data_IF_592441853155
#
_entry.id   IF_592441853155
#
_cell.length_a   1.000
_cell.length_b   1.000
_cell.length_c   1.000
_cell.angle_alpha   90.00
_cell.angle_beta   90.00
_cell.angle_gamma   90.00
#
_symmetry.space_group_name_H-M   'P 1'
#
loop_
_entity.id
_entity.type
_entity.pdbx_description
1 polymer ?
#
# COMPACT_ATOMS: atom_id res chain seq x y z
N UNK A 1 -3.20 5.10 -12.30
CA UNK A 1 -3.10 3.73 -11.94
C UNK A 1 -1.86 2.76 -11.98
N UNK A 2 -1.55 1.89 -10.81
CA UNK A 2 -0.26 1.22 -10.82
C UNK A 2 0.38 0.72 -11.61
N UNK A 3 -0.93 0.04 -12.84
CA UNK A 3 -0.24 -0.28 -13.76
C UNK A 3 0.59 0.87 -15.01
N UNK A 4 -0.14 2.06 -14.95
CA UNK A 4 0.73 2.99 -15.91
C UNK A 4 2.02 3.46 -15.07
N UNK A 5 2.29 3.15 -14.01
CA UNK A 5 3.52 3.15 -12.98
C UNK A 5 4.52 2.49 -13.93
N UNK A 6 3.87 1.04 -13.68
CA UNK A 6 5.38 -0.43 -14.23
C UNK A 6 5.20 -0.26 -15.67
N UNK A 7 4.15 0.04 -16.26
CA UNK A 7 4.62 0.92 -17.64
C UNK A 7 5.50 2.01 -17.88
N UNK A 8 5.39 2.25 -17.01
CA UNK A 8 7.03 3.66 -17.37
C UNK A 8 8.10 3.37 -16.62
N UNK A 9 8.30 2.41 -15.39
CA UNK A 9 9.44 1.69 -15.59
C UNK A 9 9.97 0.90 -16.50
N UNK A 10 9.46 0.54 -17.33
CA UNK A 10 9.89 -0.42 -18.38
C UNK A 10 9.52 0.01 -19.79
N UNK A 11 9.92 0.80 -20.44
CA UNK A 11 9.75 1.65 -21.58
C UNK A 11 9.94 0.87 -22.91
N UNK A 12 10.70 0.11 -22.88
CA UNK A 12 10.03 -1.14 -23.85
C UNK A 12 8.86 -2.10 -24.16
N UNK A 13 8.38 -2.30 -22.75
CA UNK A 13 7.27 -2.84 -22.95
C UNK A 13 6.13 -1.56 -23.33
N UNK A 14 6.25 -0.55 -22.55
CA UNK A 14 5.56 0.58 -23.26
C UNK A 14 5.34 0.74 -24.67
N UNK A 15 6.59 0.56 -25.61
CA UNK A 15 7.07 0.64 -27.03
C UNK A 15 6.11 -0.32 -27.84
N UNK A 16 5.71 -1.09 -27.22
CA UNK A 16 5.42 -2.24 -27.78
C UNK A 16 3.94 -2.26 -27.35
N UNK A 17 3.54 -2.35 -25.92
CA UNK A 17 2.09 -2.01 -26.24
C UNK A 17 1.58 -0.35 -26.69
N UNK A 18 1.99 0.46 -26.86
CA UNK A 18 1.99 1.66 -27.61
C UNK A 18 1.73 1.16 -29.02
N UNK A 19 2.56 0.48 -29.37
CA UNK A 19 2.00 0.23 -31.03
C UNK A 19 1.02 -0.74 -31.58
N UNK A 20 0.48 -1.80 -30.26
CA UNK A 20 -0.40 -2.29 -30.41
C UNK A 20 -1.53 -1.64 -30.19
N UNK A 21 -1.82 -0.89 -29.19
CA UNK A 21 -3.34 0.16 -29.01
C UNK A 21 -2.91 1.37 -29.77
N UNK A 22 -2.21 1.67 -30.79
CA UNK A 22 -2.32 2.82 -31.97
C UNK A 22 -2.79 1.77 -32.64
N UNK A 23 -3.04 0.51 -33.54
CA UNK A 23 -3.12 0.13 -34.37
C UNK A 23 -5.07 0.34 -34.23
N UNK A 24 -5.71 0.21 -33.09
CA UNK A 24 -6.74 0.25 -32.75
C UNK A 24 -7.34 1.76 -32.58
N UNK A 25 -7.07 2.77 -32.78
CA UNK A 25 -7.29 4.27 -32.23
C UNK A 25 -6.90 4.85 -33.18
N UNK A 26 -7.57 5.35 -33.69
CA UNK A 26 -7.64 6.45 -35.08
C UNK A 26 -7.45 8.07 -34.66
N UNK A 27 -7.11 8.28 -33.21
CA UNK A 27 -6.94 9.62 -32.79
C UNK A 27 -5.13 9.41 -32.49
N UNK A 28 -4.57 10.63 -33.97
CA UNK A 28 -3.40 11.09 -34.27
C UNK A 28 -2.61 12.32 -33.02
N UNK A 29 -3.35 12.68 -32.32
CA UNK A 29 -2.43 14.05 -31.47
C UNK A 29 -1.98 13.63 -30.59
N UNK A 30 -1.72 12.60 -29.85
CA UNK A 30 -0.89 12.21 -28.37
C UNK A 30 -0.35 10.45 -28.84
N UNK A 31 0.61 9.95 -28.97
CA UNK A 31 1.31 8.68 -28.93
C UNK A 31 0.89 8.14 -27.42
N UNK A 32 0.43 6.89 -27.43
CA UNK A 32 0.12 6.39 -26.23
C UNK A 32 1.04 6.05 -24.69
N UNK A 33 2.31 6.13 -25.79
CA UNK A 33 3.77 6.48 -25.46
C UNK A 33 4.26 7.83 -24.34
N UNK A 34 3.68 8.79 -25.15
CA UNK A 34 3.89 10.13 -24.65
C UNK A 34 2.86 10.56 -23.82
N UNK A 35 1.82 9.81 -23.86
CA UNK A 35 0.83 9.15 -23.03
C UNK A 35 0.70 9.30 -21.44
N UNK A 36 1.66 8.18 -21.40
CA UNK A 36 1.89 7.05 -20.25
C UNK A 36 2.90 8.06 -19.70
N UNK A 37 4.36 8.57 -20.59
CA UNK A 37 5.02 8.84 -19.67
C UNK A 37 4.99 10.62 -19.38
N UNK A 38 3.64 11.10 -19.93
CA UNK A 38 3.60 12.61 -19.13
C UNK A 38 2.28 12.58 -18.32
N UNK A 39 1.84 11.58 -17.96
CA UNK A 39 0.96 11.51 -16.91
C UNK A 39 1.56 11.64 -15.66
N UNK A 40 0.95 12.13 -14.61
CA UNK A 40 1.64 11.99 -13.25
C UNK A 40 1.86 10.80 -12.22
N UNK A 41 2.66 10.51 -11.39
CA UNK A 41 2.50 8.82 -10.50
C UNK A 41 2.79 9.35 -9.08
N UNK A 42 3.58 8.49 -8.01
CA UNK A 42 3.60 8.39 -6.97
C UNK A 42 5.29 8.98 -7.20
N UNK A 43 5.94 7.95 -8.16
CA UNK A 43 7.32 8.50 -7.86
C UNK A 43 7.54 9.29 -8.59
N UNK A 44 7.37 10.32 -9.51
CA UNK A 44 7.44 11.69 -9.88
C UNK A 44 7.35 12.66 -8.84
N UNK A 45 6.09 12.57 -7.70
CA UNK A 45 5.70 12.92 -6.75
C UNK A 45 6.72 13.14 -5.54
N UNK A 46 6.73 11.90 -5.45
CA UNK A 46 8.30 11.55 -4.38
C UNK A 46 9.45 12.08 -5.00
N UNK A 47 9.87 12.50 -5.92
CA UNK A 47 10.77 12.98 -6.75
C UNK A 47 10.86 14.55 -6.66
N UNK A 48 10.04 15.07 -6.36
CA UNK A 48 9.52 16.18 -5.67
C UNK A 48 10.20 17.13 -4.23
N UNK A 49 10.26 18.14 -4.02
CA UNK A 49 10.53 18.34 -2.61
C UNK A 49 9.15 19.04 -2.69
N UNK A 50 8.73 18.98 -1.08
CA UNK A 50 7.61 19.70 -0.66
C UNK A 50 6.86 20.58 -1.01
N UNK A 51 7.97 21.85 -0.83
CA UNK A 51 7.41 23.22 -1.50
C UNK A 51 7.39 22.58 -2.97
N UNK A 52 8.08 22.13 -3.58
CA UNK A 52 7.96 21.96 -5.15
C UNK A 52 6.13 21.84 -5.33
N UNK A 53 5.81 20.64 -4.44
CA UNK A 53 4.54 19.97 -4.68
C UNK A 53 3.73 21.02 -4.05
N UNK A 54 3.78 21.76 -2.82
CA UNK A 54 2.92 23.11 -2.73
C UNK A 54 2.88 24.18 -3.71
N UNK A 55 3.81 24.72 -4.67
CA UNK A 55 3.85 25.47 -5.53
C UNK A 55 3.50 25.07 -6.99
N UNK A 56 3.15 23.33 -6.75
CA UNK A 56 2.40 22.90 -8.49
C UNK A 56 0.95 23.01 -7.85
N UNK A 57 0.24 22.73 -6.59
CA UNK A 57 -0.74 22.62 -5.98
C UNK A 57 -1.44 24.30 -6.63
N UNK A 58 -0.59 25.01 -6.11
CA UNK A 58 -0.97 26.58 -6.31
C UNK A 58 -1.08 26.96 -7.38
N UNK A 59 0.13 26.10 -8.37
CA UNK A 59 -0.12 26.72 -10.08
C UNK A 59 -0.87 26.64 -10.77
N UNK A 60 -2.11 25.21 -10.12
CA UNK A 60 -3.78 24.21 -10.57
C UNK A 60 -4.84 25.25 -9.64
N UNK A 61 -4.40 26.79 -9.04
CA UNK A 61 -5.47 27.24 -8.31
C UNK A 61 -6.15 26.19 -7.14
N UNK A 62 -5.02 25.34 -6.56
CA UNK A 62 -5.76 24.93 -5.66
C UNK A 62 -5.02 25.27 -3.76
N UNK A 63 -5.13 26.09 -3.25
CA UNK A 63 -5.01 26.58 -1.96
C UNK A 63 -4.76 25.14 -0.77
N UNK A 64 -3.31 24.98 -0.28
CA UNK A 64 -2.65 24.33 0.53
C UNK A 64 -1.77 24.75 1.40
N UNK A 65 -2.24 24.45 2.91
CA UNK A 65 -1.99 25.32 3.93
C UNK A 65 -1.71 24.23 5.24
N UNK A 66 -0.04 23.91 5.66
CA UNK A 66 0.05 22.81 6.14
C UNK A 66 -0.67 22.76 7.20
N UNK A 67 -0.66 23.66 8.30
CA UNK A 67 -1.98 23.14 9.58
C UNK A 67 -3.04 23.03 9.20
N UNK A 68 -3.96 23.40 8.33
CA UNK A 68 -5.29 22.87 7.83
C UNK A 68 -5.37 21.97 7.55
N UNK A 69 -4.12 21.24 6.48
CA UNK A 69 -4.21 20.10 6.11
C UNK A 69 -3.77 19.07 7.51
N UNK A 70 -2.93 19.20 8.22
CA UNK A 70 -3.14 18.54 9.30
C UNK A 70 -3.52 18.48 10.27
N UNK A 71 -4.99 19.27 10.44
CA UNK A 71 -6.18 19.22 11.32
C UNK A 71 -7.36 18.55 10.25
N UNK A 72 -7.29 18.40 9.08
CA UNK A 72 -8.23 17.98 8.62
C UNK A 72 -8.05 16.52 8.50
N UNK A 73 -6.37 16.19 8.09
CA UNK A 73 -5.89 14.90 8.34
C UNK A 73 -6.27 13.90 9.38
N UNK A 74 -7.08 14.55 10.56
CA UNK A 74 -6.93 14.08 11.88
C UNK A 74 -8.50 13.31 11.51
N UNK A 75 -9.01 13.43 10.95
CA UNK A 75 -10.15 12.91 10.72
C UNK A 75 -10.59 12.38 9.41
N UNK A 76 -9.29 11.49 8.96
CA UNK A 76 -9.39 10.65 7.66
C UNK A 76 -8.41 9.66 8.01
N UNK A 77 -8.77 8.77 7.28
CA UNK A 77 -7.72 7.29 6.83
C UNK A 77 -7.14 7.03 5.43
N UNK A 78 -7.95 7.74 4.43
CA UNK A 78 -7.42 8.10 3.36
C UNK A 78 -7.63 9.07 2.66
N UNK A 79 -6.22 9.69 2.35
CA UNK A 79 -5.48 10.49 1.91
C UNK A 79 -6.36 11.20 0.36
N UNK A 80 -6.92 9.88 -0.52
CA UNK A 80 -7.60 10.19 -1.67
C UNK A 80 -8.78 10.90 -0.99
N UNK A 81 -9.68 10.20 -0.08
CA UNK A 81 -11.31 10.68 0.34
C UNK A 81 -10.79 12.55 0.59
N UNK A 82 -9.62 12.73 1.58
CA UNK A 82 -9.28 13.91 1.65
C UNK A 82 -9.02 14.57 1.01
N UNK A 83 -8.47 14.30 -0.06
CA UNK A 83 -7.94 15.40 -1.64
C UNK A 83 -9.46 15.58 -2.24
N UNK A 84 -10.30 14.83 -2.11
CA UNK A 84 -11.70 14.44 -2.60
C UNK A 84 -12.81 15.53 -1.65
N UNK A 85 -12.71 15.25 -0.39
CA UNK A 85 -13.91 16.25 0.05
C UNK A 85 -12.92 17.99 0.28
N UNK A 86 -11.92 18.19 0.44
CA UNK A 86 -11.34 19.40 0.84
C UNK A 86 -10.49 20.73 -0.66
N UNK A 87 -9.73 19.48 -1.13
CA UNK A 87 -8.92 19.73 -2.62
C UNK A 87 -9.44 20.08 -3.63
N UNK A 88 -10.64 18.63 -4.12
CA UNK A 88 -11.10 19.00 -5.66
C UNK A 88 -12.44 19.71 -5.16
N UNK A 89 -12.67 20.12 -4.25
CA UNK A 89 -13.82 20.86 -3.88
C UNK A 89 -14.01 22.25 -4.35
N UNK A 90 -12.57 22.61 -4.09
CA UNK A 90 -11.96 23.94 -4.51
C UNK A 90 -11.86 24.31 -5.91
N UNK A 91 -11.63 25.84 -6.87
CA UNK A 91 -11.80 26.21 -7.83
C UNK A 91 -10.46 25.80 -8.91
N UNK A 92 -10.10 24.41 -8.55
CA UNK A 92 -8.89 23.88 -9.28
C UNK A 92 -8.75 24.32 -11.15
N UNK A 93 -7.69 24.54 -11.39
CA UNK A 93 -7.42 24.63 -13.07
C UNK A 93 -6.14 23.68 -13.34
N UNK A 94 -6.78 22.45 -13.66
CA UNK A 94 -6.01 21.23 -14.29
C UNK A 94 -7.37 21.02 -15.20
N UNK A 95 -6.56 20.47 -16.24
CA UNK A 95 -7.43 19.59 -17.49
C UNK A 95 -6.54 17.95 -17.55
N UNK A 96 -7.59 17.24 -17.57
CA UNK A 96 -6.99 15.39 -17.69
C UNK A 96 -5.85 15.56 -16.66
N UNK A 97 -5.10 15.15 -17.52
CA UNK A 97 -3.95 14.22 -16.30
C UNK A 97 -3.46 15.17 -15.37
N UNK A 98 -3.51 16.60 -14.89
CA UNK A 98 -2.65 17.44 -14.09
C UNK A 98 -3.87 17.22 -12.85
N UNK A 99 -5.23 16.84 -13.34
CA UNK A 99 -6.37 16.66 -12.26
C UNK A 99 -5.92 15.45 -11.65
N UNK A 100 -5.27 14.34 -11.75
CA UNK A 100 -4.82 13.16 -11.03
C UNK A 100 -3.26 14.09 -9.76
N UNK A 101 -3.10 14.59 -10.44
CA UNK A 101 -1.59 15.35 -9.48
C UNK A 101 -2.32 15.67 -8.03
N UNK A 102 -3.84 16.21 -7.78
CA UNK A 102 -3.95 16.50 -6.05
C UNK A 102 -4.11 15.66 -5.76
N UNK A 103 -4.38 14.07 -5.62
CA UNK A 103 -4.41 13.07 -5.23
C UNK A 103 -3.09 12.63 -4.73
N UNK A 104 -2.57 12.45 -5.48
CA UNK A 104 -1.11 12.00 -5.62
C UNK A 104 -0.07 13.23 -4.53
N UNK A 105 -0.47 14.18 -4.73
CA UNK A 105 0.15 15.29 -3.90
C UNK A 105 -0.23 15.31 -2.54
N UNK A 106 -1.88 14.74 -2.18
CA UNK A 106 -2.30 14.49 -0.94
C UNK A 106 -1.36 13.24 -0.57
N UNK A 107 -1.09 12.15 -1.22
CA UNK A 107 -0.11 11.04 -0.03
C UNK A 107 0.66 11.24 0.00
N UNK A 108 1.54 11.99 -0.91
CA UNK A 108 2.91 12.59 -0.65
C UNK A 108 3.03 13.45 0.25
N UNK A 109 2.23 14.07 0.62
CA UNK A 109 2.03 15.78 1.73
C UNK A 109 1.80 15.22 3.48
N UNK A 110 1.23 13.84 2.77
CA UNK A 110 0.93 13.18 4.37
C UNK A 110 1.87 12.68 4.92
N UNK A 111 2.40 12.01 3.89
CA UNK A 111 3.50 10.78 4.29
C UNK A 111 4.41 11.71 4.88
N UNK A 112 5.00 13.03 4.39
CA UNK A 112 6.20 14.35 4.73
C UNK A 112 5.83 14.95 5.91
N UNK A 113 4.14 15.44 6.19
CA UNK A 113 4.01 16.71 7.04
C UNK A 113 3.29 15.69 8.15
N UNK A 114 2.97 14.00 7.83
CA UNK A 114 2.45 13.56 9.16
C UNK A 114 2.80 12.22 9.65
N UNK A 115 3.84 11.61 9.98
CA UNK A 115 4.85 10.70 9.36
C UNK A 115 3.87 9.57 10.22
N UNK A 116 3.57 10.30 11.26
CA UNK A 116 3.05 9.52 12.83
C UNK A 116 1.62 8.76 12.35
N UNK A 117 1.17 9.57 11.61
CA UNK A 117 -0.49 8.63 10.78
C UNK A 117 -0.16 7.92 9.55
N UNK A 118 -0.52 7.05 9.27
CA UNK A 118 -0.83 6.14 7.92
C UNK A 118 -2.17 6.39 7.33
N UNK A 119 -2.32 6.64 6.28
CA UNK A 119 -2.90 6.80 5.15
C UNK A 119 -3.30 5.20 4.62
N UNK A 120 -4.34 5.11 4.27
CA UNK A 120 -4.26 3.55 3.92
C UNK A 120 -4.15 3.24 2.14
N UNK A 121 -3.78 4.39 1.63
CA UNK A 121 -3.30 4.16 0.34
C UNK A 121 -1.57 3.47 0.47
N UNK A 122 -0.66 3.71 1.22
CA UNK A 122 -0.17 3.27 1.14
C UNK A 122 0.27 1.53 1.26
N UNK A 123 -1.07 0.98 1.80
CA UNK A 123 -1.09 -0.61 1.84
C UNK A 123 -0.54 -1.61 1.24
N UNK A 124 -1.34 -1.18 -0.60
CA UNK A 124 -1.26 -1.58 -1.52
C UNK A 124 0.10 -1.23 -2.15
N UNK A 125 0.39 -0.47 -2.18
CA UNK A 125 2.19 -0.26 -2.37
C UNK A 125 3.14 -1.49 -1.40
N UNK A 126 2.91 -1.01 -0.26
CA UNK A 126 3.86 -2.00 0.61
C UNK A 126 3.36 -3.52 0.47
N UNK A 127 2.62 -3.68 0.35
CA UNK A 127 1.78 -5.47 -0.10
C UNK A 127 2.56 -5.83 -0.90
N UNK A 128 2.79 -4.98 -2.67
CA UNK A 128 2.77 -5.29 -4.17
C UNK A 128 4.44 -5.23 -3.99
N UNK A 129 5.12 -4.10 -3.09
CA UNK A 129 6.57 -4.16 -3.06
C UNK A 129 7.20 -5.43 -1.93
N UNK A 130 6.53 -5.66 -1.50
CA UNK A 130 7.01 -7.20 -0.67
C UNK A 130 6.86 -8.00 -1.41
N UNK A 131 5.76 -8.22 -2.38
CA UNK A 131 5.97 -9.53 -3.18
C UNK A 131 7.01 -9.42 -4.11
N UNK A 132 7.07 -8.16 -4.88
CA UNK A 132 8.51 -7.80 -5.58
C UNK A 132 10.06 -8.14 -4.97
N UNK A 133 10.25 -7.73 -4.11
CA UNK A 133 10.94 -8.00 -2.96
C UNK A 133 11.37 -9.74 -2.86
N UNK A 134 10.32 -10.30 -2.79
CA UNK A 134 10.33 -11.77 -1.81
C UNK A 134 10.39 -12.12 -3.78
N UNK A 135 10.04 -12.32 -4.45
CA UNK A 135 10.01 -13.11 -5.65
C UNK A 135 11.82 -12.91 -5.70
N UNK A 136 12.11 -11.90 -5.90
CA UNK A 136 13.59 -11.39 -6.17
C UNK A 136 14.70 -11.81 -4.78
N UNK A 137 14.10 -12.59 -4.17
CA UNK A 137 14.80 -13.17 -2.83
C UNK A 137 15.22 -12.45 -1.75
N UNK A 138 14.71 -11.17 -1.48
CA UNK A 138 15.12 -10.28 -0.87
C UNK A 138 14.21 -9.78 0.65
N UNK A 139 14.25 -11.43 1.41
CA UNK A 139 13.02 -11.82 2.34
C UNK A 139 13.32 -10.29 3.27
N UNK A 140 14.56 -10.09 3.64
CA UNK A 140 14.49 -8.81 4.61
C UNK A 140 13.90 -7.63 4.43
N UNK A 141 14.05 -6.96 3.34
CA UNK A 141 13.32 -5.80 2.47
C UNK A 141 11.61 -6.15 2.21
N UNK A 142 11.45 -7.45 1.77
CA UNK A 142 9.85 -8.01 1.78
C UNK A 142 8.92 -7.75 3.12
N UNK A 143 9.88 -8.87 3.74
CA UNK A 143 9.39 -8.52 5.74
C UNK A 143 8.88 -7.28 6.51
N UNK A 144 10.10 -6.30 6.09
CA UNK A 144 9.78 -5.08 6.53
C UNK A 144 8.55 -4.46 5.86
N UNK A 145 8.54 -4.13 4.80
CA UNK A 145 7.61 -3.93 4.01
C UNK A 145 6.48 -4.40 4.56
N UNK A 146 5.69 -5.35 4.42
CA UNK A 146 4.64 -6.27 4.80
C UNK A 146 4.38 -6.15 6.33
N UNK A 147 5.55 -6.02 7.14
CA UNK A 147 5.22 -5.59 8.91
C UNK A 147 4.63 -4.13 8.87
N UNK A 148 5.14 -3.31 7.69
CA UNK A 148 4.25 -1.70 7.54
C UNK A 148 3.06 -2.15 7.43
N UNK A 149 2.67 -2.59 6.31
CA UNK A 149 1.28 -2.81 5.95
C UNK A 149 0.72 -3.48 7.12
N UNK A 150 0.97 -4.76 7.87
CA UNK A 150 0.54 -4.88 8.64
C UNK A 150 0.16 -4.01 9.64
N UNK A 151 0.58 -2.92 10.74
CA UNK A 151 0.99 -1.83 11.20
C UNK A 151 -0.41 -1.05 10.81
N UNK A 152 -0.12 -0.53 9.42
CA UNK A 152 -1.12 0.64 9.33
C UNK A 152 -2.67 -0.34 9.31
N UNK A 153 -2.73 -1.64 8.40
CA UNK A 153 -3.98 -2.21 8.50
C UNK A 153 -4.88 -2.25 9.62
N UNK A 154 -3.47 -3.10 11.09
CA UNK A 154 -4.34 -2.46 11.81
C UNK A 154 -4.62 -1.45 12.69
N UNK A 155 -3.57 -0.27 12.54
CA UNK A 155 -3.79 1.28 12.69
C UNK A 155 -5.65 1.87 12.74
N UNK A 156 -5.69 1.30 11.27
CA UNK A 156 -7.02 1.96 10.48
C UNK A 156 -8.37 1.01 10.71
N UNK A 157 -8.01 -0.23 10.70
CA UNK A 157 -9.05 -1.13 11.29
C UNK A 157 -10.10 -0.53 12.52
N UNK A 158 -10.89 -0.51 12.40
CA UNK A 158 -11.95 0.13 13.53
C UNK A 158 -11.98 -1.40 14.79
N UNK A 159 -11.77 -0.78 15.79
CA UNK A 159 -11.31 -2.16 16.80
C UNK A 159 -12.79 -2.98 16.68
N UNK A 160 -13.86 -2.55 16.48
CA UNK A 160 -14.81 -3.16 16.56
C UNK A 160 -15.33 -4.45 15.21
N UNK A 161 -14.41 -4.37 14.14
CA UNK A 161 -13.96 -5.30 13.03
C UNK A 161 -13.19 -6.36 13.62
N UNK A 162 -13.54 -7.34 13.96
CA UNK A 162 -12.89 -8.76 14.30
C UNK A 162 -12.56 -9.95 13.54
N UNK A 163 -12.94 -9.65 11.84
CA UNK A 163 -12.71 -10.85 11.40
C UNK A 163 -11.80 -9.88 9.82
N UNK A 164 -10.80 -10.50 9.31
CA UNK A 164 -10.10 -10.30 8.36
C UNK A 164 -10.83 -9.96 7.11
N UNK A 165 -12.00 -10.75 7.16
CA UNK A 165 -13.20 -10.43 5.81
C UNK A 165 -13.93 -9.30 5.85
N UNK A 166 -14.18 -8.55 7.33
CA UNK A 166 -14.97 -7.74 7.62
C UNK A 166 -13.37 -6.33 7.28
N UNK A 167 -12.61 -6.54 7.77
CA UNK A 167 -11.74 -5.83 7.63
C UNK A 167 -11.69 -5.76 6.15
N UNK A 168 -11.57 -6.29 4.97
CA UNK A 168 -11.15 -6.41 3.43
C UNK A 168 -12.31 -5.76 2.76
N UNK A 169 -14.09 -5.55 3.74
CA UNK A 169 -14.81 -5.14 3.07
C UNK A 169 -14.82 -3.28 3.72
N UNK A 170 -14.40 -3.50 4.74
CA UNK A 170 -13.60 -1.61 5.12
C UNK A 170 -12.97 -1.03 4.24
N UNK A 171 -11.83 -1.81 3.65
CA UNK A 171 -10.36 -1.36 3.18
C UNK A 171 -10.39 -1.83 1.51
N UNK A 172 -12.16 -1.50 0.96
CA UNK A 172 -12.40 -2.38 -0.05
C UNK A 172 -11.33 -2.32 -1.51
N UNK A 173 -10.81 -0.90 -1.10
CA UNK A 173 -9.62 -0.30 -2.50
C UNK A 173 -8.53 -1.31 -2.67
N UNK A 174 -7.69 -2.35 -1.88
CA UNK A 174 -6.59 -2.76 -2.18
C UNK A 174 -6.60 -3.86 -3.32
N UNK A 175 -5.27 -3.93 -4.23
CA UNK A 175 -5.41 -4.60 -4.85
C UNK A 175 -5.33 -6.83 -4.81
N UNK A 176 -5.13 -6.44 -3.57
CA UNK A 176 -4.90 -7.76 -2.71
C UNK A 176 -6.17 -7.73 -1.44
N UNK A 177 -6.98 -8.95 -1.89
CA UNK A 177 -7.48 -9.09 -0.34
C UNK A 177 -6.80 -9.09 1.12
N UNK A 178 -6.81 -9.22 2.21
CA UNK A 178 -6.14 -8.66 3.34
C UNK A 178 -6.55 -10.04 3.81
N UNK A 179 -7.51 -10.95 3.51
CA UNK A 179 -7.69 -12.18 3.77
C UNK A 179 -6.67 -13.76 3.23
N UNK A 180 -6.04 -13.06 2.27
CA UNK A 180 -5.36 -13.90 0.76
C UNK A 180 -3.78 -13.39 2.08
N UNK A 181 -3.17 -12.16 1.55
CA UNK A 181 -2.43 -11.85 1.87
C UNK A 181 -1.79 -12.02 3.30
N UNK A 182 -2.43 -11.91 4.45
CA UNK A 182 -2.06 -12.31 5.86
C UNK A 182 -1.63 -13.85 5.78
N UNK A 183 -2.11 -14.41 5.03
CA UNK A 183 -1.97 -16.10 4.79
C UNK A 183 -0.44 -16.19 3.95
N UNK A 184 -0.44 -15.21 3.13
CA UNK A 184 1.08 -15.17 2.35
C UNK A 184 2.24 -14.62 3.31
N UNK A 185 1.55 -13.85 4.55
CA UNK A 185 2.82 -13.13 5.20
C UNK A 185 3.17 -13.83 6.24
N UNK A 186 2.34 -14.56 6.83
CA UNK A 186 2.37 -15.90 7.74
C UNK A 186 3.52 -16.89 7.04
N UNK A 187 3.07 -17.20 5.54
CA UNK A 187 3.95 -18.23 5.13
C UNK A 187 5.07 -17.65 4.39
N UNK A 188 4.98 -16.86 4.35
CA UNK A 188 6.76 -16.12 3.94
C UNK A 188 7.16 -15.49 5.05
N UNK A 189 6.91 -15.30 6.12
CA UNK A 189 7.88 -15.51 7.66
C UNK A 189 8.36 -16.94 7.62
N UNK A 190 7.61 -17.72 7.36
CA UNK A 190 8.28 -19.33 7.28
C UNK A 190 9.49 -19.34 6.32
N UNK A 191 9.25 -18.76 5.49
CA UNK A 191 10.30 -19.27 4.26
C UNK A 191 11.44 -18.79 4.69
N UNK A 192 11.29 -17.01 4.86
CA UNK A 192 12.39 -16.60 5.50
C UNK A 192 13.36 -16.88 6.37
N UNK A 193 12.16 -17.63 7.52
CA UNK A 193 13.38 -18.43 8.45
C UNK A 193 14.11 -19.83 8.37
N UNK A 194 13.95 -19.85 6.81
CA UNK A 194 14.83 -21.10 6.28
C UNK A 194 16.40 -20.27 6.38
N UNK A 195 15.99 -19.20 6.24
CA UNK A 195 17.47 -18.33 6.28
C UNK A 195 18.06 -17.99 7.00
N UNK A 196 17.04 -17.14 8.21
CA UNK A 196 17.38 -16.50 9.02
C UNK A 196 16.10 -16.78 10.30
N UNK A 197 16.74 -17.51 11.13
CA UNK A 197 15.86 -18.12 12.35
C UNK A 197 15.25 -16.84 13.31
N UNK A 198 15.97 -15.74 13.13
CA UNK A 198 14.90 -14.54 13.56
C UNK A 198 13.61 -14.54 13.18
N UNK A 199 13.32 -14.83 12.01
CA UNK A 199 11.68 -14.63 10.84
C UNK A 199 10.63 -16.00 12.11
N UNK A 200 11.31 -16.93 13.15
CA UNK A 200 10.55 -17.81 13.82
C UNK A 200 9.99 -16.98 14.87
N UNK A 201 10.49 -15.85 15.23
CA UNK A 201 9.85 -14.87 16.15
C UNK A 201 9.14 -14.02 15.61
N UNK A 202 9.37 -13.59 14.57
CA UNK A 202 8.54 -12.77 13.97
C UNK A 202 7.10 -13.34 13.19
N UNK A 203 7.11 -14.52 13.65
CA UNK A 203 6.30 -15.12 12.67
C UNK A 203 5.22 -15.56 13.67
N UNK A 204 5.69 -15.96 14.72
CA UNK A 204 5.12 -16.05 16.72
C UNK A 204 4.54 -14.83 16.63
N UNK A 205 5.16 -14.07 16.82
CA UNK A 205 4.74 -12.62 16.94
C UNK A 205 3.42 -11.97 15.99
N UNK A 206 3.66 -12.50 14.99
CA UNK A 206 2.45 -12.02 13.94
C UNK A 206 1.42 -12.78 13.92
N UNK A 207 1.52 -14.27 14.26
CA UNK A 207 0.26 -15.23 14.55
C UNK A 207 -0.75 -14.80 15.97
N UNK A 208 0.32 -14.50 16.90
CA UNK A 208 0.01 -14.13 18.43
C UNK A 208 -1.04 -12.77 18.07
N UNK A 209 -0.75 -12.10 17.27
CA UNK A 209 -1.25 -10.46 16.81
C UNK A 209 -2.03 -10.30 16.24
N UNK A 210 -2.00 -11.67 14.86
CA UNK A 210 -3.23 -12.00 14.11
C UNK A 210 -4.74 -12.32 14.67
N UNK A 211 -4.06 -13.07 16.09
CA UNK A 211 -5.87 -13.76 16.55
C UNK A 211 -6.19 -13.30 17.61
N UNK A 212 -5.48 -12.37 17.97
CA UNK A 212 -5.78 -11.28 19.51
C UNK A 212 -6.67 -9.76 18.44
N UNK A 213 -6.49 -9.69 17.38
CA UNK A 213 -6.60 -8.56 16.35
C UNK A 213 -8.15 -8.69 15.70
N UNK A 214 -8.10 -10.09 15.09
CA UNK A 214 -9.04 -10.92 14.39
C UNK A 214 -9.24 -12.05 15.16
N UNK A 215 -10.27 -11.78 16.32
CA UNK A 215 -10.43 -13.55 16.73
C UNK A 215 -11.56 -14.18 15.91
N UNK A 216 -12.40 -13.40 14.96
CA UNK A 216 -13.37 -13.58 14.30
C UNK A 216 -13.37 -13.78 13.53
N UNK A 217 -11.85 -13.92 12.49
CA UNK A 217 -11.89 -14.74 11.23
C UNK A 217 -12.50 -16.04 11.20
N UNK A 218 -12.43 -16.75 9.42
CA UNK A 218 -12.80 -17.74 9.58
C UNK A 218 -11.77 -18.74 10.41
N UNK A 219 -12.36 -19.99 10.23
CA UNK A 219 -11.45 -21.16 11.63
C UNK A 219 -10.53 -21.71 10.71
N UNK A 220 -10.11 -21.62 9.28
CA UNK A 220 -9.14 -22.45 8.64
C UNK A 220 -7.73 -21.62 9.05
N UNK A 221 -8.36 -19.89 8.94
CA UNK A 221 -7.00 -18.85 9.05
C UNK A 221 -6.18 -19.50 10.42
N UNK A 222 -7.25 -19.27 11.15
CA UNK A 222 -7.17 -19.17 12.82
C UNK A 222 -6.03 -20.36 13.17
N UNK A 223 -6.87 -21.56 12.67
CA UNK A 223 -6.58 -22.81 12.62
C UNK A 223 -4.25 -22.67 11.96
N UNK A 224 -4.66 -22.34 10.75
CA UNK A 224 -3.31 -22.00 10.49
C UNK A 224 -1.96 -21.35 11.25
N UNK A 225 -2.67 -20.39 11.75
CA UNK A 225 -1.95 -19.04 12.70
C UNK A 225 -1.50 -19.72 14.42
N UNK A 226 -2.39 -20.76 14.67
CA UNK A 226 -1.90 -21.49 15.70
C UNK A 226 -0.91 -22.48 15.37
N UNK A 227 -1.03 -23.13 13.89
CA UNK A 227 -0.18 -24.19 13.78
C UNK A 227 1.02 -23.63 13.65
N UNK A 228 1.28 -22.60 12.70
CA UNK A 228 2.31 -21.86 12.34
C UNK A 228 2.99 -21.34 13.75
N UNK A 229 2.63 -20.56 14.81
CA UNK A 229 3.24 -20.48 15.67
C UNK A 229 3.87 -21.33 16.61
N UNK A 230 2.69 -22.36 16.90
CA UNK A 230 3.57 -24.38 17.34
C UNK A 230 4.60 -24.81 16.44
N UNK A 231 4.70 -24.38 15.19
CA UNK A 231 5.91 -25.09 14.24
C UNK A 231 7.40 -24.03 14.76
N UNK A 232 6.65 -22.61 14.38
CA UNK A 232 8.09 -21.80 14.48
C UNK A 232 8.58 -21.83 15.87
N UNK A 233 7.78 -21.95 16.90
CA UNK A 233 8.53 -22.26 18.15
C UNK A 233 8.92 -24.09 18.39
N UNK A 234 8.84 -24.72 17.94
CA UNK A 234 9.66 -26.09 17.61
C UNK A 234 10.59 -25.79 17.18
N UNK A 235 10.79 -24.96 16.17
CA UNK A 235 12.22 -24.36 15.27
C UNK A 235 13.00 -23.75 16.57
N UNK A 236 11.97 -23.08 17.29
CA UNK A 236 12.97 -22.16 18.18
C UNK A 236 13.72 -23.25 19.41
N UNK A 237 13.63 -24.62 19.38
CA UNK A 237 13.78 -25.53 20.29
C UNK A 237 12.69 -25.44 21.67
N UNK A 238 11.66 -24.88 21.65
CA UNK A 238 10.67 -24.49 22.58
C UNK A 238 9.31 -25.81 22.62
N UNK A 239 9.94 -27.12 22.63
CA UNK A 239 9.10 -27.84 22.49
C UNK A 239 8.13 -28.37 23.71
N UNK A 240 8.33 -27.54 24.67
CA UNK A 240 6.69 -27.53 25.66
C UNK A 240 5.76 -26.56 25.18
N UNK A 241 5.84 -25.77 24.64
CA UNK A 241 4.96 -24.49 24.09
C UNK A 241 4.58 -25.43 23.03
N UNK A 242 5.17 -25.73 22.17
CA UNK A 242 5.08 -26.79 21.19
C UNK A 242 3.26 -27.96 21.24
N UNK A 243 3.05 -28.02 21.54
CA UNK A 243 2.11 -29.20 21.92
C UNK A 243 0.95 -28.65 22.38
N UNK A 244 0.47 -27.08 22.61
CA UNK A 244 -0.86 -27.16 22.81
C UNK A 244 -1.28 -26.24 22.07
#
# INVERSE_FOLDING_TARGET
MRFEQRLQEKPEQLEQIGKQIEQYYDRKDISFKDFILKSWNLDKVKKMSTSEIIETLRSINVDFEIERFKEQAQSYVSAIQLAEDHYYTQNFQAEGKDEDFIWLAMIELWNRIIPEKYNMEMIDDLIQDGYDDIENQNYRDGMEKWEKAWNIIVSIVPPHIKSVTDADKFISVLTQSIFNWCQDFEMELANAALEDAFFHLKRTKYCQDFRRIFPYSDKLIIKNMLKAEAESRAALGDTETAKK
#
